data_IF_491751663106
#
_entry.id   IF_491751663106
#
_cell.length_a   1.000
_cell.length_b   1.000
_cell.length_c   1.000
_cell.angle_alpha   90.00
_cell.angle_beta   90.00
_cell.angle_gamma   90.00
#
_symmetry.space_group_name_H-M   'P 1'
#
loop_
_entity.id
_entity.type
_entity.pdbx_description
1 polymer ?
#
# COMPACT_ATOMS: atom_id res chain seq x y z
N UNK A 1 21.45 -2.84 -11.69
CA UNK A 1 20.82 -1.68 -10.98
C UNK A 1 19.83 -0.58 -11.91
N UNK A 2 18.54 -1.26 -12.90
CA UNK A 2 18.13 -0.19 -13.39
C UNK A 2 17.54 0.75 -12.21
N UNK A 3 17.38 2.15 -12.84
CA UNK A 3 16.92 3.16 -12.03
C UNK A 3 15.45 3.15 -11.86
N UNK A 4 14.99 2.58 -11.04
CA UNK A 4 13.41 2.86 -11.67
C UNK A 4 12.83 4.31 -11.32
N UNK A 5 12.89 4.61 -12.69
CA UNK A 5 12.03 5.45 -13.06
C UNK A 5 10.22 5.88 -12.46
N UNK A 6 10.28 6.33 -11.17
CA UNK A 6 9.20 6.78 -10.50
C UNK A 6 8.02 8.24 -11.27
N UNK A 7 7.24 7.63 -12.06
CA UNK A 7 6.48 8.77 -12.74
C UNK A 7 5.68 9.07 -11.85
N UNK A 8 5.53 10.71 -11.66
CA UNK A 8 4.94 11.52 -10.50
C UNK A 8 3.74 11.28 -11.01
N UNK A 9 2.88 10.86 -9.89
CA UNK A 9 1.48 10.56 -10.00
C UNK A 9 1.10 11.94 -9.21
N UNK A 10 0.37 12.50 -10.04
CA UNK A 10 -0.28 14.13 -9.86
C UNK A 10 -1.94 13.66 -9.03
N UNK A 11 -2.15 13.35 -7.73
CA UNK A 11 -3.69 13.07 -7.07
C UNK A 11 -4.40 14.82 -7.41
N UNK A 12 -5.19 15.10 -9.08
CA UNK A 12 -5.47 16.10 -9.36
C UNK A 12 -6.61 16.06 -8.34
N UNK A 13 -7.53 14.80 -7.95
CA UNK A 13 -8.88 14.78 -7.61
C UNK A 13 -8.91 13.49 -6.17
N UNK A 14 -9.68 13.62 -5.02
CA UNK A 14 -10.00 12.56 -4.36
C UNK A 14 -11.40 12.64 -4.33
N UNK A 15 -11.93 11.42 -4.10
CA UNK A 15 -13.43 11.70 -3.87
C UNK A 15 -13.98 12.13 -2.56
N UNK A 16 -14.83 13.11 -3.12
CA UNK A 16 -15.76 14.06 -1.81
C UNK A 16 -16.97 13.32 -1.09
N UNK A 17 -17.01 12.04 -1.35
CA UNK A 17 -18.42 11.69 -0.96
C UNK A 17 -18.41 10.82 0.60
N UNK A 18 -19.48 10.53 0.91
CA UNK A 18 -19.92 9.78 2.07
C UNK A 18 -18.99 8.30 2.28
N UNK A 19 -18.73 7.83 1.43
CA UNK A 19 -18.34 6.40 1.40
C UNK A 19 -17.02 7.17 1.26
N UNK A 20 -16.48 7.66 1.76
CA UNK A 20 -14.59 7.81 1.64
C UNK A 20 -14.15 8.82 2.69
N UNK A 21 -13.38 8.61 3.37
CA UNK A 21 -12.94 9.51 4.35
C UNK A 21 -11.22 10.41 3.50
N UNK A 22 -11.57 11.47 4.40
CA UNK A 22 -10.54 12.78 3.82
C UNK A 22 -9.56 12.44 4.12
N UNK A 23 -8.38 12.80 3.66
CA UNK A 23 -6.94 12.11 3.39
C UNK A 23 -6.35 12.64 4.48
N UNK A 24 -6.00 11.82 5.43
CA UNK A 24 -5.31 12.42 6.73
C UNK A 24 -4.05 13.35 6.55
N UNK A 25 -3.55 13.06 5.62
CA UNK A 25 -3.22 14.63 4.75
C UNK A 25 -2.45 15.06 3.34
N UNK A 26 -1.72 16.41 3.43
CA UNK A 26 -1.77 16.51 1.66
C UNK A 26 -1.61 16.05 1.01
N UNK A 27 -1.99 15.29 0.17
CA UNK A 27 -1.54 14.22 -0.95
C UNK A 27 -0.42 15.12 -1.48
N UNK A 28 0.07 16.45 -1.95
CA UNK A 28 0.90 16.89 -2.73
C UNK A 28 2.55 15.95 -2.41
N UNK A 29 2.82 14.84 -1.78
CA UNK A 29 3.87 14.37 -1.45
C UNK A 29 3.29 13.13 -2.04
N UNK A 30 2.01 12.07 -2.19
CA UNK A 30 1.41 11.50 -2.42
C UNK A 30 2.36 11.16 -3.98
N UNK A 31 2.77 9.55 -3.73
CA UNK A 31 3.53 8.44 -4.90
C UNK A 31 3.25 7.42 -4.74
N UNK A 32 3.37 6.69 -5.86
CA UNK A 32 3.00 5.54 -6.39
C UNK A 32 4.11 4.66 -5.94
N UNK A 33 4.38 3.50 -5.23
CA UNK A 33 5.31 2.52 -4.98
C UNK A 33 4.94 1.24 -5.57
N UNK A 34 6.25 0.62 -5.65
CA UNK A 34 5.55 -0.71 -5.21
C UNK A 34 5.64 -1.12 -3.76
N UNK A 35 4.61 -2.32 -3.32
CA UNK A 35 4.55 -2.80 -2.10
C UNK A 35 5.64 -3.40 -1.40
N UNK A 36 6.83 -3.58 -2.34
CA UNK A 36 8.23 -3.89 -2.16
C UNK A 36 8.91 -2.98 -1.52
N UNK A 37 8.61 -1.78 -2.14
CA UNK A 37 9.55 -0.85 -1.24
C UNK A 37 9.37 0.37 -0.72
N UNK A 38 7.67 0.09 0.05
CA UNK A 38 7.39 0.67 1.16
C UNK A 38 8.12 0.70 2.32
N UNK A 39 8.40 1.70 3.14
CA UNK A 39 9.21 1.78 4.11
C UNK A 39 8.77 1.95 5.49
N UNK A 40 9.55 2.04 6.73
CA UNK A 40 8.82 2.12 7.95
C UNK A 40 8.53 3.67 7.95
N UNK A 41 7.24 3.92 8.71
CA UNK A 41 6.71 5.37 8.96
C UNK A 41 6.21 5.54 7.37
N UNK A 42 5.36 4.82 6.26
CA UNK A 42 5.48 5.68 4.43
C UNK A 42 3.55 5.26 5.52
N UNK A 43 2.90 6.92 5.04
CA UNK A 43 1.46 6.58 5.30
C UNK A 43 1.16 6.09 4.30
N UNK A 44 -0.17 4.96 4.23
CA UNK A 44 -0.54 4.36 3.60
C UNK A 44 -1.88 4.62 2.94
N UNK A 45 -1.83 5.31 2.37
CA UNK A 45 -3.40 5.90 1.27
C UNK A 45 -4.40 4.98 0.53
N UNK A 46 -3.98 4.18 -0.47
CA UNK A 46 -4.92 2.89 -1.31
C UNK A 46 -3.63 2.22 -1.40
N UNK A 47 -4.32 0.82 -2.04
CA UNK A 47 -4.50 0.04 -3.03
C UNK A 47 -4.45 0.26 -3.94
N UNK A 48 -3.36 0.08 -5.60
CA UNK A 48 -3.77 0.43 -6.78
C UNK A 48 -3.88 -1.14 -7.43
N UNK A 49 -5.17 -1.90 -7.76
CA UNK A 49 -5.43 -3.17 -8.37
C UNK A 49 -5.61 -2.68 -9.91
N UNK A 50 -4.72 -4.10 -10.52
CA UNK A 50 -5.40 -4.18 -12.01
C UNK A 50 -4.55 -3.33 -12.92
N UNK A 51 -3.35 -3.15 -12.82
CA UNK A 51 -2.13 -2.62 -13.66
C UNK A 51 -2.06 -3.41 -14.74
N UNK A 52 -1.93 -4.43 -15.11
CA UNK A 52 -1.79 -5.67 -15.96
C UNK A 52 -2.87 -5.58 -17.10
N UNK A 53 -4.30 -5.90 -16.57
CA UNK A 53 -5.23 -6.17 -17.18
C UNK A 53 -6.76 -5.63 -17.41
N UNK A 54 -6.28 -4.57 -17.20
CA UNK A 54 -7.35 -3.68 -17.20
C UNK A 54 -7.60 -1.71 -16.81
N UNK A 55 -8.38 -0.91 -16.56
CA UNK A 55 -8.38 0.26 -15.78
C UNK A 55 -7.72 0.42 -14.22
N UNK A 56 -6.56 0.47 -14.23
CA UNK A 56 -6.31 0.49 -12.49
C UNK A 56 -7.28 1.10 -12.04
N UNK A 57 -7.53 0.31 -10.75
CA UNK A 57 -8.46 0.68 -9.79
C UNK A 57 -7.92 1.11 -8.08
N UNK A 58 -7.67 2.47 -8.27
CA UNK A 58 -7.61 2.59 -6.53
C UNK A 58 -8.33 2.60 -5.62
N UNK A 59 -8.01 1.78 -4.75
CA UNK A 59 -8.95 1.62 -3.13
C UNK A 59 -8.51 2.19 -2.35
N UNK A 60 -9.34 3.45 -1.93
CA UNK A 60 -8.58 4.40 -1.05
C UNK A 60 -8.93 3.96 1.02
N UNK A 61 -8.34 3.62 1.38
CA UNK A 61 -8.47 3.69 2.93
C UNK A 61 -8.66 4.58 3.27
N UNK A 62 -10.21 4.03 4.26
CA UNK A 62 -10.63 5.46 5.52
C UNK A 62 -10.06 5.16 6.46
N UNK A 63 -9.30 4.02 6.62
CA UNK A 63 -7.84 4.45 8.00
C UNK A 63 -7.10 3.86 7.14
N UNK A 64 -6.66 5.17 6.94
CA UNK A 64 -4.90 5.54 6.55
C UNK A 64 -4.05 5.09 7.71
N UNK A 65 -3.09 3.85 7.29
CA UNK A 65 -2.27 3.64 8.17
C UNK A 65 -0.95 4.02 8.06
N UNK A 66 -0.05 3.56 9.43
CA UNK A 66 1.59 3.95 8.86
C UNK A 66 2.13 2.32 8.53
N UNK A 67 2.74 2.51 8.36
CA UNK A 67 3.38 1.25 7.47
C UNK A 67 4.34 0.36 8.76
N UNK A 68 4.27 -0.53 8.83
CA UNK A 68 5.35 -0.75 9.60
C UNK A 68 6.29 -2.76 9.65
N UNK A 69 6.64 -2.46 8.44
CA UNK A 69 6.86 -3.43 7.34
C UNK A 69 7.80 -4.54 8.08
N UNK A 70 7.03 -6.14 7.58
CA UNK A 70 8.06 -6.93 8.56
C UNK A 70 8.31 -8.22 7.36
N UNK A 71 9.07 -9.49 7.98
CA UNK A 71 9.26 -10.07 6.98
C UNK A 71 7.62 -11.38 6.85
N UNK A 72 7.32 -11.32 5.52
CA UNK A 72 6.07 -12.45 5.32
C UNK A 72 6.59 -13.94 6.01
N UNK A 73 5.95 -14.27 6.73
CA UNK A 73 6.13 -15.68 7.55
C UNK A 73 4.68 -16.51 7.32
N UNK A 74 4.59 -17.72 5.91
CA UNK A 74 3.81 -18.21 4.98
C UNK A 74 3.22 -19.33 6.37
N UNK A 75 4.29 -19.64 7.56
CA UNK A 75 3.62 -20.52 8.60
C UNK A 75 3.00 -19.36 9.71
N UNK A 76 2.92 -18.26 9.37
CA UNK A 76 2.08 -17.23 10.24
C UNK A 76 0.23 -17.63 10.11
N UNK A 77 0.00 -18.49 11.45
CA UNK A 77 -1.82 -19.18 11.49
C UNK A 77 -3.15 -18.32 11.09
N UNK A 78 -2.51 -16.54 10.48
CA UNK A 78 -3.52 -16.33 9.99
C UNK A 78 -3.94 -16.21 9.02
N UNK A 79 -5.52 -16.01 8.62
CA UNK A 79 -6.09 -16.39 7.23
C UNK A 79 -5.37 -15.55 6.15
N UNK A 80 -5.24 -14.58 5.97
CA UNK A 80 -4.32 -13.78 4.73
C UNK A 80 -3.03 -14.38 4.45
N UNK A 81 -2.11 -14.64 5.73
CA UNK A 81 -0.91 -15.75 5.58
C UNK A 81 -1.27 -16.69 4.80
N UNK A 82 -2.34 -17.54 5.05
CA UNK A 82 -2.71 -18.76 4.06
C UNK A 82 -3.37 -18.59 2.69
N UNK A 83 -3.99 -17.24 2.78
CA UNK A 83 -4.85 -17.13 1.64
C UNK A 83 -3.85 -16.84 -0.01
N UNK A 84 -2.21 -15.84 0.78
CA UNK A 84 -1.24 -16.02 0.07
C UNK A 84 0.21 -16.70 -0.14
N UNK A 85 -0.21 -18.07 0.15
CA UNK A 85 0.88 -19.28 0.89
C UNK A 85 0.81 -19.91 -0.63
N UNK A 86 -0.23 -19.65 -1.66
CA UNK A 86 0.25 -19.86 -3.53
C UNK A 86 0.70 -19.14 -4.44
N UNK A 87 0.71 -17.89 -3.79
CA UNK A 87 1.11 -16.69 -4.69
C UNK A 87 2.22 -16.97 -5.10
N UNK A 88 2.18 -17.13 -7.24
CA UNK A 88 3.51 -17.44 -7.52
C UNK A 88 4.87 -16.11 -7.23
N UNK A 89 4.78 -15.04 -6.77
CA UNK A 89 5.17 -14.24 -6.79
C UNK A 89 5.87 -13.84 -4.97
N UNK A 90 7.13 -13.00 -5.12
CA UNK A 90 7.06 -12.61 -3.54
C UNK A 90 6.33 -11.72 -2.85
N UNK A 91 5.88 -11.97 -1.91
CA UNK A 91 4.91 -11.33 -1.06
C UNK A 91 5.60 -10.91 0.38
N UNK A 92 4.72 -9.66 0.19
CA UNK A 92 5.35 -8.86 1.80
C UNK A 92 4.34 -8.39 2.61
N UNK A 93 4.87 -8.18 3.78
CA UNK A 93 4.10 -7.69 5.11
C UNK A 93 4.20 -6.24 5.17
N UNK A 94 3.33 -5.25 4.28
CA UNK A 94 3.47 -3.98 4.81
C UNK A 94 3.18 -3.03 6.36
N UNK A 95 2.29 -3.72 6.89
CA UNK A 95 2.61 -3.31 8.44
C UNK A 95 1.78 -4.74 9.15
N UNK A 96 2.55 -4.68 10.40
CA UNK A 96 2.05 -5.40 11.34
C UNK A 96 1.08 -4.91 12.21
N UNK A 97 1.06 -3.34 12.51
CA UNK A 97 0.75 -2.77 13.01
C UNK A 97 -0.71 -2.02 13.26
N UNK A 98 -1.61 -3.04 12.09
CA UNK A 98 -2.37 -2.38 11.36
C UNK A 98 -3.66 -2.87 12.24
N UNK A 99 -5.07 -1.79 11.52
CA UNK A 99 -6.58 -2.06 12.46
C UNK A 99 -7.11 -3.49 12.46
N UNK A 100 -6.83 -4.60 11.51
CA UNK A 100 -7.03 -5.54 11.29
C UNK A 100 -7.02 -6.94 11.90
N UNK A 101 -5.79 -6.09 12.82
CA UNK A 101 -5.48 -7.09 13.95
C UNK A 101 -4.43 -8.69 13.25
N UNK A 102 -4.21 -8.34 11.84
CA UNK A 102 -3.72 -9.75 10.82
C UNK A 102 -2.45 -9.09 10.37
N UNK A 103 -1.78 -10.15 9.62
CA UNK A 103 -0.63 -9.63 8.52
C UNK A 103 -1.77 -8.99 7.44
N UNK A 104 -0.89 -7.25 6.95
CA UNK A 104 -0.84 -6.60 5.51
C UNK A 104 -0.15 -7.39 4.53
N UNK A 105 -0.67 -8.15 3.69
CA UNK A 105 -0.12 -8.95 2.47
C UNK A 105 0.09 -8.89 1.28
N UNK A 106 0.82 -8.00 0.47
CA UNK A 106 0.80 -7.37 -0.79
C UNK A 106 1.61 -8.60 -1.96
N UNK A 107 1.86 -8.87 -2.65
CA UNK A 107 2.05 -9.13 -4.01
C UNK A 107 3.11 -8.23 -4.22
N UNK A 108 4.72 -7.96 -4.01
CA UNK A 108 5.69 -7.04 -3.89
C UNK A 108 5.73 -6.38 -4.95
N UNK A 109 5.46 -6.37 -6.26
CA UNK A 109 5.21 -5.87 -7.44
C UNK A 109 3.57 -4.85 -7.44
N UNK A 110 2.55 -5.39 -6.43
CA UNK A 110 1.55 -4.42 -6.67
C UNK A 110 1.82 -2.92 -6.18
N UNK A 111 1.01 -1.92 -6.47
CA UNK A 111 1.50 -0.55 -5.97
C UNK A 111 0.24 -0.22 -5.00
N UNK A 112 1.22 0.67 -4.30
CA UNK A 112 0.71 1.55 -3.30
C UNK A 112 0.67 2.64 -3.37
N UNK A 113 -0.01 3.59 -2.79
CA UNK A 113 -0.13 4.95 -3.10
C UNK A 113 0.27 5.38 -1.84
N UNK A 114 1.64 6.19 -1.11
CA UNK A 114 1.72 6.26 0.45
C UNK A 114 2.57 8.03 0.33
N UNK A 115 2.42 8.31 1.72
CA UNK A 115 2.74 9.62 1.39
C UNK A 115 4.30 9.06 2.69
N UNK A 116 5.35 9.80 2.19
CA UNK A 116 6.62 9.10 2.59
C UNK A 116 6.74 9.49 4.24
N UNK A 117 7.17 9.20 4.82
CA UNK A 117 7.62 9.16 6.36
C UNK A 117 7.76 10.45 6.54
N UNK A 118 9.46 11.02 5.37
CA UNK A 118 10.37 12.10 5.59
C UNK A 118 9.16 13.42 5.44
N UNK A 119 8.25 13.07 4.43
CA UNK A 119 7.25 14.38 4.78
C UNK A 119 5.65 14.58 5.36
N UNK A 120 5.76 13.72 6.34
CA UNK A 120 4.42 13.82 7.53
C UNK A 120 5.15 14.91 8.52
N UNK A 121 6.58 15.83 8.96
CA UNK A 121 6.79 16.29 9.42
C UNK A 121 6.66 18.00 9.22
#
# INVERSE_FOLDING_TARGET
MADVEFFPVVVTDVPDDEDQAPLLVDPVHARLVHAGDVAEGDLILAAVLGAGHGLARTDYFNDQYEAHPAPYNPRCGCGVCTNLADEPGPVVNVSTDNHWETCDLWPENDLALIVPADCLT
#
